data_IF_002900710745
#
_entry.id   IF_002900710745
#
_cell.length_a   1.000
_cell.length_b   1.000
_cell.length_c   1.000
_cell.angle_alpha   90.00
_cell.angle_beta   90.00
_cell.angle_gamma   90.00
#
_symmetry.space_group_name_H-M   'P 1'
#
loop_
_entity.id
_entity.type
_entity.pdbx_description
1 polymer ?
2 non-polymer ?
3 water ?
#
# COMPACT_ATOMS: atom_id res chain seq x y z
N UNK A 1 -23.04 0.06 -37.09
CA UNK A 1 -21.66 -0.27 -36.76
C UNK A 1 -21.10 0.64 -35.66
N UNK A 2 -20.74 0.02 -34.54
CA UNK A 2 -20.22 0.73 -33.37
C UNK A 2 -18.73 1.07 -33.53
N UNK A 3 -18.24 2.08 -32.81
CA UNK A 3 -16.80 2.34 -32.83
C UNK A 3 -15.99 1.13 -32.39
N UNK A 4 -14.79 1.00 -32.97
CA UNK A 4 -13.90 -0.09 -32.55
C UNK A 4 -13.47 0.07 -31.10
N UNK A 5 -13.35 1.31 -30.63
CA UNK A 5 -12.93 1.53 -29.25
C UNK A 5 -13.60 2.79 -28.72
N UNK A 6 -13.79 2.83 -27.40
CA UNK A 6 -14.41 3.94 -26.68
C UNK A 6 -13.60 4.14 -25.40
N UNK A 7 -13.40 5.40 -24.99
CA UNK A 7 -12.75 5.67 -23.70
C UNK A 7 -13.31 7.00 -23.19
N UNK A 8 -14.25 6.93 -22.24
CA UNK A 8 -14.89 8.16 -21.82
C UNK A 8 -13.95 9.07 -21.01
N UNK A 9 -12.78 8.58 -20.57
CA UNK A 9 -11.80 9.50 -20.00
C UNK A 9 -11.37 10.56 -21.01
N UNK A 10 -11.36 10.22 -22.30
CA UNK A 10 -10.92 11.17 -23.33
C UNK A 10 -11.91 12.29 -23.56
N UNK A 11 -13.14 12.15 -23.09
CA UNK A 11 -14.13 13.24 -23.13
C UNK A 11 -14.22 13.98 -21.81
N UNK A 12 -13.28 13.73 -20.89
CA UNK A 12 -13.29 14.40 -19.60
C UNK A 12 -14.48 14.05 -18.74
N UNK A 13 -15.03 12.85 -18.89
CA UNK A 13 -16.23 12.44 -18.20
C UNK A 13 -15.96 11.54 -17.00
N UNK A 14 -14.69 11.32 -16.64
CA UNK A 14 -14.34 10.38 -15.59
C UNK A 14 -13.46 11.08 -14.56
N UNK A 15 -13.85 10.99 -13.29
CA UNK A 15 -13.11 11.58 -12.20
C UNK A 15 -11.91 10.70 -11.81
N UNK A 16 -11.11 11.20 -10.89
CA UNK A 16 -9.97 10.44 -10.40
C UNK A 16 -10.40 9.12 -9.78
N UNK A 17 -9.53 8.12 -9.92
CA UNK A 17 -9.73 6.84 -9.26
C UNK A 17 -9.76 7.04 -7.75
N UNK A 18 -10.72 6.40 -7.09
CA UNK A 18 -10.88 6.50 -5.65
C UNK A 18 -10.33 5.25 -4.97
N UNK A 19 -10.25 5.31 -3.64
CA UNK A 19 -9.67 4.25 -2.82
C UNK A 19 -10.67 3.87 -1.72
N UNK A 20 -11.33 2.71 -1.86
CA UNK A 20 -12.38 2.36 -0.90
C UNK A 20 -11.85 1.86 0.43
N UNK A 21 -10.60 1.40 0.48
CA UNK A 21 -10.08 0.94 1.74
C UNK A 21 -10.80 -0.31 2.23
N UNK A 22 -10.91 -0.43 3.56
CA UNK A 22 -11.50 -1.62 4.17
C UNK A 22 -13.02 -1.63 4.15
N UNK A 23 -13.65 -0.58 3.62
CA UNK A 23 -15.09 -0.49 3.56
C UNK A 23 -15.57 -1.04 2.21
N UNK A 24 -16.49 -2.00 2.26
CA UNK A 24 -16.97 -2.64 1.05
C UNK A 24 -17.97 -1.79 0.30
N UNK A 25 -17.53 -0.63 -0.18
CA UNK A 25 -18.42 0.35 -0.77
C UNK A 25 -18.23 0.46 -2.28
N UNK A 26 -17.72 -0.58 -2.93
CA UNK A 26 -17.53 -0.50 -4.37
C UNK A 26 -18.83 -0.17 -5.10
N UNK A 27 -19.96 -0.68 -4.60
CA UNK A 27 -21.26 -0.35 -5.19
C UNK A 27 -21.48 1.15 -5.21
N UNK A 28 -21.06 1.85 -4.15
CA UNK A 28 -21.27 3.30 -4.08
C UNK A 28 -20.34 4.05 -5.02
N UNK A 29 -19.09 3.61 -5.15
CA UNK A 29 -18.19 4.24 -6.10
C UNK A 29 -18.61 4.00 -7.54
N UNK A 30 -19.08 2.79 -7.85
CA UNK A 30 -19.55 2.53 -9.21
C UNK A 30 -20.74 3.42 -9.56
N UNK A 31 -21.67 3.59 -8.61
CA UNK A 31 -22.85 4.41 -8.87
C UNK A 31 -22.49 5.88 -9.07
N UNK A 32 -21.69 6.46 -8.17
CA UNK A 32 -21.36 7.88 -8.34
C UNK A 32 -20.57 8.08 -9.63
N UNK A 33 -19.70 7.11 -9.97
CA UNK A 33 -18.93 7.21 -11.21
C UNK A 33 -19.82 7.28 -12.44
N UNK A 34 -20.84 6.42 -12.52
CA UNK A 34 -21.76 6.48 -13.64
C UNK A 34 -22.49 7.81 -13.69
N UNK A 35 -22.92 8.33 -12.53
CA UNK A 35 -23.66 9.58 -12.51
C UNK A 35 -22.75 10.78 -12.80
N UNK A 36 -21.47 10.72 -12.38
CA UNK A 36 -20.52 11.81 -12.68
C UNK A 36 -20.41 12.05 -14.17
N UNK A 37 -20.41 10.98 -14.97
CA UNK A 37 -20.28 11.15 -16.42
C UNK A 37 -21.50 11.85 -17.01
N UNK A 38 -22.70 11.44 -16.58
CA UNK A 38 -23.90 12.09 -17.07
C UNK A 38 -23.94 13.56 -16.67
N UNK A 39 -23.46 13.86 -15.45
CA UNK A 39 -23.44 15.25 -14.98
C UNK A 39 -22.52 16.11 -15.85
N UNK A 40 -21.34 15.58 -16.20
CA UNK A 40 -20.41 16.30 -17.06
C UNK A 40 -21.01 16.53 -18.45
N UNK A 41 -21.64 15.50 -19.02
CA UNK A 41 -22.29 15.66 -20.32
C UNK A 41 -23.33 16.78 -20.29
N UNK A 42 -24.13 16.83 -19.23
CA UNK A 42 -25.24 17.78 -19.15
C UNK A 42 -24.76 19.20 -18.84
N UNK A 43 -23.83 19.35 -17.90
CA UNK A 43 -23.48 20.67 -17.36
C UNK A 43 -22.11 21.17 -17.80
N UNK A 44 -21.27 20.30 -18.39
CA UNK A 44 -19.91 20.66 -18.72
C UNK A 44 -18.94 20.63 -17.55
N UNK A 45 -19.39 20.33 -16.34
CA UNK A 45 -18.54 20.34 -15.16
C UNK A 45 -18.31 18.92 -14.67
N UNK A 46 -17.05 18.60 -14.39
CA UNK A 46 -16.68 17.31 -13.84
C UNK A 46 -16.50 17.47 -12.34
N UNK A 47 -17.38 16.84 -11.55
CA UNK A 47 -17.26 16.95 -10.10
C UNK A 47 -17.52 15.57 -9.48
N UNK A 48 -16.63 15.15 -8.58
CA UNK A 48 -16.79 13.88 -7.89
C UNK A 48 -18.01 13.96 -6.99
N UNK A 49 -18.82 12.93 -7.02
CA UNK A 49 -20.03 12.87 -6.19
C UNK A 49 -19.77 11.99 -4.98
N UNK A 50 -20.59 12.18 -3.94
CA UNK A 50 -20.27 11.62 -2.62
C UNK A 50 -20.67 10.15 -2.52
N UNK A 51 -19.67 9.26 -2.60
CA UNK A 51 -19.92 7.86 -2.28
C UNK A 51 -20.33 7.69 -0.82
N UNK A 52 -19.80 8.53 0.08
CA UNK A 52 -20.17 8.45 1.49
C UNK A 52 -21.67 8.74 1.68
N UNK A 53 -22.21 9.70 0.92
CA UNK A 53 -23.63 10.02 0.93
C UNK A 53 -24.46 8.76 0.72
N UNK A 54 -24.05 7.92 -0.24
CA UNK A 54 -24.76 6.68 -0.50
C UNK A 54 -24.58 5.67 0.63
N UNK A 55 -23.34 5.50 1.10
CA UNK A 55 -23.07 4.55 2.18
C UNK A 55 -23.92 4.86 3.40
N UNK A 56 -24.01 6.16 3.75
CA UNK A 56 -24.71 6.54 4.97
C UNK A 56 -26.21 6.61 4.80
N UNK A 57 -26.71 6.92 3.61
CA UNK A 57 -28.11 7.31 3.43
C UNK A 57 -28.94 6.36 2.58
N UNK A 58 -28.33 5.62 1.65
CA UNK A 58 -29.05 4.67 0.80
C UNK A 58 -28.89 3.30 1.47
N UNK A 59 -29.74 3.05 2.46
CA UNK A 59 -29.54 1.88 3.33
C UNK A 59 -30.68 0.86 3.19
N UNK A 60 -31.30 0.48 4.30
CA UNK A 60 -32.18 -0.70 4.31
C UNK A 60 -33.32 -0.59 3.30
N UNK A 61 -33.92 0.59 3.16
CA UNK A 61 -35.00 0.75 2.18
C UNK A 61 -34.56 0.42 0.77
N UNK A 62 -33.26 0.52 0.49
CA UNK A 62 -32.71 0.25 -0.83
C UNK A 62 -31.99 -1.09 -0.89
N UNK A 63 -32.12 -1.92 0.14
CA UNK A 63 -31.44 -3.19 0.15
C UNK A 63 -29.94 -3.11 0.28
N UNK A 64 -29.42 -1.94 0.68
CA UNK A 64 -27.98 -1.71 0.79
C UNK A 64 -27.54 -1.74 2.25
N UNK A 65 -26.27 -2.10 2.45
CA UNK A 65 -25.72 -2.37 3.78
C UNK A 65 -24.42 -1.63 4.01
N UNK A 66 -24.31 -0.41 3.46
CA UNK A 66 -23.15 0.43 3.68
C UNK A 66 -21.84 -0.26 3.36
N UNK A 67 -20.93 -0.32 4.34
CA UNK A 67 -19.64 -0.97 4.14
C UNK A 67 -19.75 -2.48 3.95
N UNK A 68 -20.94 -3.06 4.11
CA UNK A 68 -21.14 -4.49 3.91
C UNK A 68 -21.75 -4.84 2.55
N UNK A 69 -21.79 -3.91 1.62
CA UNK A 69 -22.23 -4.19 0.26
C UNK A 69 -23.53 -3.47 -0.08
N UNK A 70 -23.85 -3.51 -1.37
CA UNK A 70 -25.04 -2.84 -1.86
C UNK A 70 -25.17 -2.99 -3.36
N UNK A 71 -26.07 -2.19 -3.94
CA UNK A 71 -26.39 -2.26 -5.36
C UNK A 71 -26.34 -0.87 -5.97
N UNK A 72 -25.79 -0.79 -7.19
CA UNK A 72 -25.76 0.48 -7.88
C UNK A 72 -27.17 0.93 -8.29
N UNK A 73 -28.01 -0.01 -8.73
CA UNK A 73 -29.34 0.39 -9.21
C UNK A 73 -30.18 0.99 -8.08
N UNK A 74 -30.18 0.38 -6.90
CA UNK A 74 -30.95 0.98 -5.81
C UNK A 74 -30.29 2.25 -5.29
N UNK A 75 -28.98 2.37 -5.44
CA UNK A 75 -28.34 3.66 -5.18
C UNK A 75 -28.93 4.74 -6.08
N UNK A 76 -29.11 4.45 -7.38
CA UNK A 76 -29.71 5.44 -8.27
C UNK A 76 -31.12 5.79 -7.79
N UNK A 77 -31.89 4.77 -7.38
CA UNK A 77 -33.24 5.03 -6.88
C UNK A 77 -33.23 5.97 -5.67
N UNK A 78 -32.27 5.78 -4.75
CA UNK A 78 -32.14 6.69 -3.63
C UNK A 78 -31.91 8.13 -4.10
N UNK A 79 -31.01 8.31 -5.08
CA UNK A 79 -30.75 9.66 -5.58
C UNK A 79 -32.01 10.26 -6.18
N UNK A 80 -32.78 9.45 -6.92
CA UNK A 80 -34.07 9.91 -7.45
C UNK A 80 -35.01 10.34 -6.32
N UNK A 81 -35.23 9.45 -5.34
CA UNK A 81 -36.14 9.71 -4.22
C UNK A 81 -35.68 10.90 -3.40
N UNK A 82 -34.38 11.01 -3.16
CA UNK A 82 -33.82 12.06 -2.32
C UNK A 82 -33.77 13.41 -3.03
N UNK A 83 -34.00 13.43 -4.34
CA UNK A 83 -33.92 14.64 -5.15
C UNK A 83 -32.51 15.24 -5.14
N UNK A 84 -31.49 14.42 -4.98
CA UNK A 84 -30.14 14.93 -5.08
C UNK A 84 -29.13 14.07 -4.35
N UNK A 85 -27.87 14.39 -4.61
CA UNK A 85 -26.71 13.79 -3.94
C UNK A 85 -25.66 14.89 -3.80
N UNK A 86 -24.97 14.91 -2.66
CA UNK A 86 -23.98 15.94 -2.38
C UNK A 86 -22.69 15.70 -3.16
N UNK A 87 -21.90 16.76 -3.29
CA UNK A 87 -20.56 16.62 -3.86
C UNK A 87 -19.69 15.80 -2.92
N UNK A 88 -18.68 15.15 -3.50
CA UNK A 88 -17.69 14.47 -2.68
C UNK A 88 -16.93 15.47 -1.81
N UNK A 89 -16.67 16.67 -2.34
CA UNK A 89 -15.94 17.68 -1.57
C UNK A 89 -16.69 18.04 -0.29
N UNK A 90 -18.01 18.20 -0.37
CA UNK A 90 -18.80 18.60 0.78
C UNK A 90 -19.07 17.45 1.74
N UNK A 91 -18.93 16.21 1.27
CA UNK A 91 -19.35 15.01 2.03
C UNK A 91 -18.34 13.92 1.68
N UNK A 92 -17.11 14.06 2.19
CA UNK A 92 -16.02 13.22 1.71
C UNK A 92 -16.06 11.81 2.28
N UNK A 93 -15.26 10.94 1.68
CA UNK A 93 -15.33 9.52 1.98
C UNK A 93 -14.51 9.18 3.23
N UNK A 94 -15.12 8.43 4.15
CA UNK A 94 -14.49 8.06 5.41
C UNK A 94 -14.26 6.57 5.57
N UNK A 95 -14.72 5.73 4.63
CA UNK A 95 -14.51 4.30 4.69
C UNK A 95 -15.05 3.70 5.99
N UNK A 96 -16.21 4.19 6.43
CA UNK A 96 -16.93 3.59 7.53
C UNK A 96 -18.39 4.02 7.45
N UNK A 97 -19.25 3.26 8.15
CA UNK A 97 -20.67 3.58 8.19
C UNK A 97 -20.89 4.74 9.15
N UNK A 98 -21.61 5.77 8.69
CA UNK A 98 -21.87 6.96 9.48
C UNK A 98 -23.35 7.30 9.45
N UNK A 99 -23.73 8.24 10.32
CA UNK A 99 -25.07 8.78 10.26
C UNK A 99 -25.26 9.53 8.96
N UNK A 100 -26.47 9.44 8.40
CA UNK A 100 -26.79 10.16 7.19
C UNK A 100 -26.66 11.66 7.44
N UNK A 101 -25.88 12.33 6.61
CA UNK A 101 -25.63 13.75 6.78
C UNK A 101 -25.91 14.52 5.50
N UNK A 102 -26.78 14.00 4.64
CA UNK A 102 -27.11 14.70 3.40
C UNK A 102 -27.64 16.09 3.69
N UNK A 103 -27.15 17.07 2.93
CA UNK A 103 -27.55 18.46 3.07
C UNK A 103 -27.82 19.01 1.66
N UNK A 104 -29.08 19.39 1.40
CA UNK A 104 -29.43 19.88 0.07
C UNK A 104 -28.65 21.12 -0.33
N UNK A 105 -28.10 21.87 0.64
CA UNK A 105 -27.28 23.03 0.32
C UNK A 105 -26.08 22.67 -0.53
N UNK A 106 -25.59 21.43 -0.42
CA UNK A 106 -24.40 21.02 -1.14
C UNK A 106 -24.71 20.03 -2.26
N UNK A 107 -25.97 19.93 -2.65
CA UNK A 107 -26.38 19.06 -3.76
C UNK A 107 -25.56 19.40 -5.00
N UNK A 108 -24.97 18.37 -5.61
CA UNK A 108 -24.18 18.54 -6.82
C UNK A 108 -24.74 17.82 -8.02
N UNK A 109 -25.69 16.91 -7.83
CA UNK A 109 -26.32 16.23 -8.95
C UNK A 109 -27.69 15.72 -8.51
N UNK A 110 -28.51 15.44 -9.51
CA UNK A 110 -29.77 14.74 -9.40
C UNK A 110 -29.71 13.52 -10.31
N UNK A 111 -30.76 12.71 -10.23
CA UNK A 111 -30.93 11.55 -11.11
C UNK A 111 -32.40 11.46 -11.50
N UNK A 112 -32.67 11.28 -12.79
CA UNK A 112 -34.04 11.21 -13.29
C UNK A 112 -34.56 9.79 -13.41
N UNK A 113 -33.70 8.86 -13.81
CA UNK A 113 -34.11 7.50 -14.15
C UNK A 113 -32.86 6.66 -14.22
N UNK A 114 -33.04 5.34 -14.32
CA UNK A 114 -31.92 4.46 -14.62
C UNK A 114 -32.46 3.33 -15.49
N UNK A 115 -31.54 2.62 -16.14
CA UNK A 115 -31.85 1.56 -17.06
C UNK A 115 -31.03 0.34 -16.70
N UNK A 116 -31.65 -0.83 -16.66
CA UNK A 116 -30.97 -2.09 -16.41
C UNK A 116 -30.84 -2.82 -17.74
N UNK A 117 -29.65 -3.28 -18.06
CA UNK A 117 -29.41 -3.99 -19.30
C UNK A 117 -29.62 -5.48 -19.11
N UNK A 118 -29.92 -6.21 -20.19
CA UNK A 118 -30.22 -7.64 -20.06
C UNK A 118 -29.00 -8.48 -19.69
N UNK A 119 -29.26 -9.53 -18.91
CA UNK A 119 -28.22 -10.41 -18.38
C UNK A 119 -27.35 -11.03 -19.47
N UNK A 120 -26.03 -10.85 -19.33
CA UNK A 120 -25.02 -11.54 -20.12
C UNK A 120 -24.81 -11.02 -21.52
N UNK A 121 -25.51 -9.96 -21.92
CA UNK A 121 -25.48 -9.45 -23.30
C UNK A 121 -24.35 -8.45 -23.43
N UNK A 122 -23.17 -8.92 -23.86
CA UNK A 122 -22.04 -8.02 -24.05
C UNK A 122 -22.23 -7.14 -25.28
N UNK A 123 -23.03 -7.57 -26.24
CA UNK A 123 -23.34 -6.71 -27.39
C UNK A 123 -24.19 -5.52 -26.97
N UNK A 124 -25.17 -5.75 -26.10
CA UNK A 124 -26.00 -4.63 -25.62
C UNK A 124 -25.17 -3.70 -24.74
N UNK A 125 -24.30 -4.27 -23.90
CA UNK A 125 -23.42 -3.46 -23.07
C UNK A 125 -22.50 -2.61 -23.93
N UNK A 126 -21.95 -3.19 -25.00
CA UNK A 126 -21.10 -2.42 -25.91
C UNK A 126 -21.87 -1.23 -26.47
N UNK A 127 -23.10 -1.46 -26.92
CA UNK A 127 -23.90 -0.38 -27.47
C UNK A 127 -24.15 0.72 -26.44
N UNK A 128 -24.50 0.33 -25.20
CA UNK A 128 -24.73 1.33 -24.16
C UNK A 128 -23.47 2.14 -23.84
N UNK A 129 -22.32 1.48 -23.74
CA UNK A 129 -21.08 2.21 -23.49
C UNK A 129 -20.79 3.20 -24.62
N UNK A 130 -21.04 2.79 -25.87
CA UNK A 130 -20.77 3.69 -26.99
C UNK A 130 -21.75 4.84 -27.05
N UNK A 131 -23.05 4.58 -26.79
CA UNK A 131 -24.12 5.52 -27.08
C UNK A 131 -24.69 6.24 -25.86
N UNK A 132 -24.43 5.78 -24.64
CA UNK A 132 -25.00 6.38 -23.44
C UNK A 132 -23.97 6.93 -22.47
N UNK A 133 -22.85 6.23 -22.30
CA UNK A 133 -21.83 6.64 -21.36
C UNK A 133 -21.32 5.47 -20.55
N UNK A 134 -20.49 5.76 -19.54
CA UNK A 134 -20.01 4.70 -18.65
C UNK A 134 -21.17 3.99 -17.96
N UNK A 135 -21.00 2.66 -17.77
CA UNK A 135 -22.06 1.79 -17.28
C UNK A 135 -21.58 1.11 -16.00
N UNK A 136 -22.41 1.17 -14.95
CA UNK A 136 -22.12 0.43 -13.72
C UNK A 136 -22.31 -1.05 -13.95
N UNK A 137 -21.36 -1.86 -13.51
CA UNK A 137 -21.45 -3.31 -13.63
C UNK A 137 -20.92 -3.95 -12.36
N UNK A 138 -21.31 -5.20 -12.14
CA UNK A 138 -20.67 -6.04 -11.15
C UNK A 138 -19.70 -6.98 -11.83
N UNK A 139 -18.66 -7.38 -11.12
CA UNK A 139 -17.74 -8.42 -11.59
C UNK A 139 -17.49 -9.40 -10.46
N UNK A 140 -17.04 -10.59 -10.84
CA UNK A 140 -16.51 -11.57 -9.88
C UNK A 140 -15.04 -11.25 -9.67
N UNK A 141 -14.72 -10.62 -8.55
CA UNK A 141 -13.36 -10.22 -8.21
C UNK A 141 -12.72 -11.11 -7.15
N UNK A 142 -13.33 -12.25 -6.81
CA UNK A 142 -12.85 -13.12 -5.73
C UNK A 142 -11.82 -14.13 -6.24
N UNK A 143 -10.71 -13.61 -6.76
CA UNK A 143 -9.63 -14.43 -7.24
C UNK A 143 -8.33 -13.69 -6.98
N UNK A 144 -7.31 -14.36 -6.45
CA UNK A 144 -6.01 -13.69 -6.25
C UNK A 144 -5.49 -13.01 -7.50
N UNK A 145 -5.74 -13.56 -8.68
CA UNK A 145 -5.27 -12.91 -9.90
C UNK A 145 -5.86 -11.52 -10.07
N UNK A 146 -7.10 -11.31 -9.60
CA UNK A 146 -7.68 -9.98 -9.69
C UNK A 146 -6.94 -9.00 -8.78
N UNK A 147 -6.74 -9.38 -7.51
CA UNK A 147 -5.98 -8.54 -6.57
C UNK A 147 -4.58 -8.27 -7.07
N UNK A 148 -3.97 -9.23 -7.77
CA UNK A 148 -2.58 -9.14 -8.21
C UNK A 148 -2.41 -8.53 -9.60
N UNK A 149 -3.50 -8.19 -10.27
CA UNK A 149 -3.44 -7.67 -11.64
C UNK A 149 -2.63 -6.38 -11.69
N UNK A 150 -1.74 -6.29 -12.68
CA UNK A 150 -0.88 -5.15 -12.92
C UNK A 150 -1.11 -4.49 -14.27
N UNK A 151 -1.24 -5.29 -15.33
CA UNK A 151 -1.35 -4.73 -16.67
C UNK A 151 -1.85 -5.81 -17.63
N UNK A 152 -2.29 -5.38 -18.81
CA UNK A 152 -2.76 -6.29 -19.83
C UNK A 152 -4.25 -6.53 -19.76
N UNK A 153 -4.71 -7.48 -20.55
CA UNK A 153 -6.12 -7.85 -20.60
C UNK A 153 -6.31 -9.04 -19.67
N UNK A 154 -7.09 -8.81 -18.61
CA UNK A 154 -7.29 -9.81 -17.56
C UNK A 154 -8.20 -10.93 -18.03
N UNK A 155 -7.76 -12.17 -17.83
CA UNK A 155 -8.58 -13.35 -18.11
C UNK A 155 -8.30 -14.36 -17.02
N UNK A 156 -9.34 -14.78 -16.32
CA UNK A 156 -9.23 -15.71 -15.19
C UNK A 156 -10.08 -16.93 -15.50
N UNK A 157 -9.46 -18.05 -15.86
CA UNK A 157 -10.25 -19.24 -16.25
C UNK A 157 -11.27 -19.67 -15.22
N UNK A 158 -11.02 -19.45 -13.93
CA UNK A 158 -11.95 -19.89 -12.90
C UNK A 158 -12.99 -18.84 -12.53
N UNK A 159 -13.07 -17.75 -13.29
CA UNK A 159 -14.07 -16.72 -12.99
C UNK A 159 -15.49 -17.25 -13.17
N UNK A 160 -16.41 -16.75 -12.36
CA UNK A 160 -17.82 -17.06 -12.51
C UNK A 160 -18.60 -15.84 -12.98
N UNK A 161 -19.86 -16.05 -13.33
CA UNK A 161 -20.76 -14.98 -13.75
C UNK A 161 -21.52 -14.38 -12.57
N UNK A 162 -21.28 -14.88 -11.35
CA UNK A 162 -21.89 -14.36 -10.14
C UNK A 162 -21.03 -13.24 -9.58
N UNK A 163 -21.58 -12.03 -9.55
CA UNK A 163 -20.80 -10.84 -9.24
C UNK A 163 -20.69 -10.62 -7.73
N UNK A 164 -19.65 -9.88 -7.34
CA UNK A 164 -19.47 -9.56 -5.92
C UNK A 164 -18.72 -8.25 -5.70
N UNK A 165 -18.52 -7.45 -6.74
CA UNK A 165 -17.70 -6.25 -6.68
C UNK A 165 -18.19 -5.27 -7.73
N UNK A 166 -18.53 -4.06 -7.31
CA UNK A 166 -19.03 -3.05 -8.22
C UNK A 166 -17.91 -2.22 -8.84
N UNK A 167 -17.96 -2.04 -10.15
CA UNK A 167 -16.96 -1.29 -10.91
C UNK A 167 -17.69 -0.51 -12.00
N UNK A 168 -16.92 0.24 -12.79
CA UNK A 168 -17.47 1.15 -13.81
C UNK A 168 -16.83 0.86 -15.15
N UNK A 169 -17.63 0.48 -16.14
CA UNK A 169 -17.12 0.30 -17.50
C UNK A 169 -17.06 1.66 -18.16
N UNK A 170 -15.86 2.17 -18.41
CA UNK A 170 -15.71 3.47 -19.03
C UNK A 170 -15.31 3.38 -20.50
N UNK A 171 -15.21 2.18 -21.05
CA UNK A 171 -14.85 2.08 -22.44
C UNK A 171 -14.59 0.63 -22.82
N UNK A 172 -14.07 0.47 -24.03
CA UNK A 172 -13.75 -0.86 -24.53
C UNK A 172 -12.79 -0.70 -25.69
N UNK A 173 -12.17 -1.79 -26.10
CA UNK A 173 -11.26 -1.70 -27.22
C UNK A 173 -10.73 -3.04 -27.64
N UNK A 174 -9.67 -2.99 -28.44
CA UNK A 174 -9.03 -4.18 -28.98
C UNK A 174 -7.57 -3.82 -29.18
N UNK A 175 -6.70 -4.37 -28.32
CA UNK A 175 -5.27 -4.09 -28.36
C UNK A 175 -4.49 -5.38 -28.21
N UNK A 176 -3.41 -5.51 -28.98
CA UNK A 176 -2.51 -6.67 -28.91
C UNK A 176 -3.27 -7.96 -29.14
N UNK A 177 -4.26 -7.93 -30.03
CA UNK A 177 -5.01 -9.11 -30.38
C UNK A 177 -6.07 -9.53 -29.38
N UNK A 178 -6.35 -8.71 -28.36
CA UNK A 178 -7.31 -9.02 -27.31
C UNK A 178 -8.41 -7.96 -27.20
N UNK A 179 -9.67 -8.39 -27.30
CA UNK A 179 -10.77 -7.47 -27.04
C UNK A 179 -10.96 -7.29 -25.53
N UNK A 180 -11.28 -6.08 -25.10
CA UNK A 180 -11.38 -5.85 -23.66
C UNK A 180 -12.46 -4.82 -23.34
N UNK A 181 -12.85 -4.83 -22.06
CA UNK A 181 -13.62 -3.78 -21.40
C UNK A 181 -12.67 -2.93 -20.57
N UNK A 182 -12.85 -1.61 -20.62
CA UNK A 182 -12.02 -0.69 -19.83
C UNK A 182 -12.77 -0.39 -18.55
N UNK A 183 -12.21 -0.80 -17.41
CA UNK A 183 -12.92 -0.83 -16.14
C UNK A 183 -12.21 0.07 -15.13
N UNK A 184 -12.95 1.04 -14.58
CA UNK A 184 -12.46 1.86 -13.48
C UNK A 184 -12.78 1.16 -12.17
N UNK A 185 -11.75 0.85 -11.39
CA UNK A 185 -11.88 0.23 -10.08
C UNK A 185 -11.82 1.32 -9.00
N UNK A 186 -12.03 0.92 -7.74
CA UNK A 186 -11.96 1.84 -6.63
C UNK A 186 -10.96 1.34 -5.58
N UNK A 187 -9.83 0.82 -6.05
CA UNK A 187 -8.76 0.35 -5.18
C UNK A 187 -7.53 1.24 -5.24
N UNK A 188 -7.73 2.51 -5.62
CA UNK A 188 -6.64 3.46 -5.67
C UNK A 188 -5.80 3.34 -6.93
N UNK A 189 -4.86 4.30 -7.06
CA UNK A 189 -4.06 4.43 -8.27
C UNK A 189 -3.00 3.36 -8.40
N UNK A 190 -2.65 2.69 -7.30
CA UNK A 190 -1.60 1.69 -7.35
C UNK A 190 -2.12 0.34 -7.86
N UNK A 191 -3.42 0.16 -7.97
CA UNK A 191 -3.96 -1.05 -8.56
C UNK A 191 -3.93 -0.98 -10.08
N UNK A 192 -3.50 -2.06 -10.72
CA UNK A 192 -3.65 -2.20 -12.17
C UNK A 192 -2.99 -1.08 -12.96
N UNK A 193 -3.68 -0.64 -14.00
CA UNK A 193 -3.15 0.38 -14.91
C UNK A 193 -3.67 1.73 -14.42
N UNK A 194 -2.92 2.35 -13.50
CA UNK A 194 -3.30 3.63 -12.90
C UNK A 194 -4.72 3.58 -12.34
N UNK A 195 -5.05 2.44 -11.74
CA UNK A 195 -6.35 2.27 -11.11
C UNK A 195 -7.39 1.58 -11.96
N UNK A 196 -7.07 1.28 -13.22
CA UNK A 196 -7.97 0.65 -14.17
C UNK A 196 -7.56 -0.80 -14.40
N UNK A 197 -8.54 -1.61 -14.81
CA UNK A 197 -8.26 -2.98 -15.26
C UNK A 197 -8.98 -3.18 -16.58
N UNK A 198 -8.27 -3.74 -17.56
CA UNK A 198 -8.89 -4.12 -18.82
C UNK A 198 -9.25 -5.60 -18.72
N UNK A 199 -10.53 -5.90 -18.88
CA UNK A 199 -11.04 -7.25 -18.66
C UNK A 199 -11.48 -7.85 -19.99
N UNK A 200 -11.27 -9.16 -20.15
CA UNK A 200 -11.58 -9.84 -21.39
C UNK A 200 -13.03 -9.60 -21.81
N UNK A 201 -13.21 -9.23 -23.08
CA UNK A 201 -14.49 -8.94 -23.69
C UNK A 201 -14.81 -10.00 -24.76
N UNK A 202 -16.11 -10.32 -24.88
CA UNK A 202 -16.61 -11.32 -25.83
C UNK A 202 -15.99 -12.69 -25.56
N UNK A 203 -15.77 -13.01 -24.29
CA UNK A 203 -15.33 -14.35 -23.89
C UNK A 203 -16.39 -14.96 -22.97
N UNK A 204 -17.64 -14.94 -23.41
CA UNK A 204 -18.74 -15.56 -22.70
C UNK A 204 -19.12 -14.95 -21.36
N UNK A 205 -19.21 -13.62 -21.30
CA UNK A 205 -19.59 -12.92 -20.07
C UNK A 205 -18.56 -13.21 -18.97
N UNK A 206 -17.30 -12.97 -19.31
CA UNK A 206 -16.19 -13.29 -18.43
C UNK A 206 -16.26 -12.50 -17.14
N UNK A 207 -16.18 -13.22 -16.02
CA UNK A 207 -16.27 -12.65 -14.67
C UNK A 207 -17.60 -11.94 -14.41
N UNK A 208 -18.62 -12.25 -15.20
CA UNK A 208 -19.94 -11.69 -15.03
C UNK A 208 -20.06 -10.21 -15.33
N UNK A 209 -19.13 -9.65 -16.12
CA UNK A 209 -19.10 -8.21 -16.37
C UNK A 209 -20.42 -7.72 -16.98
N UNK A 210 -21.10 -8.54 -17.77
CA UNK A 210 -22.38 -8.14 -18.35
C UNK A 210 -23.57 -8.76 -17.64
N UNK A 211 -23.37 -9.34 -16.46
CA UNK A 211 -24.49 -9.96 -15.75
C UNK A 211 -25.52 -8.93 -15.32
N UNK A 212 -25.09 -7.84 -14.66
CA UNK A 212 -26.02 -6.85 -14.07
C UNK A 212 -25.55 -5.42 -14.34
N UNK A 213 -25.59 -4.98 -15.59
CA UNK A 213 -25.23 -3.60 -15.90
C UNK A 213 -26.40 -2.65 -15.73
N UNK A 214 -26.09 -1.40 -15.37
CA UNK A 214 -27.11 -0.37 -15.29
C UNK A 214 -26.44 1.00 -15.43
N UNK A 215 -27.22 1.99 -15.87
CA UNK A 215 -26.68 3.35 -15.96
C UNK A 215 -27.78 4.36 -15.65
N UNK A 216 -27.42 5.51 -15.08
CA UNK A 216 -28.41 6.54 -14.77
C UNK A 216 -28.50 7.58 -15.88
N UNK A 217 -29.55 8.41 -15.81
CA UNK A 217 -29.64 9.57 -16.69
C UNK A 217 -30.15 10.77 -15.90
N UNK A 218 -29.74 11.95 -16.37
CA UNK A 218 -30.19 13.24 -15.85
C UNK A 218 -30.87 13.95 -17.01
N UNK A 219 -32.18 14.10 -16.96
CA UNK A 219 -32.93 14.68 -18.08
C UNK A 219 -33.07 16.19 -17.93
N UNK A 220 -33.27 16.86 -19.07
CA UNK A 220 -33.46 18.29 -19.06
C UNK A 220 -34.71 18.66 -18.25
N UNK A 221 -34.57 19.67 -17.40
CA UNK A 221 -35.63 20.06 -16.50
C UNK A 221 -35.29 19.73 -15.05
N UNK B 1 12.17 19.86 22.71
CA UNK B 1 11.16 19.78 21.65
C UNK B 1 10.92 18.34 21.18
N UNK B 2 11.89 17.45 21.40
CA UNK B 2 11.74 16.09 20.89
C UNK B 2 10.75 15.30 21.73
N UNK B 3 10.09 14.30 21.14
CA UNK B 3 9.20 13.43 21.93
C UNK B 3 9.97 12.74 23.04
N UNK B 4 9.31 12.55 24.18
CA UNK B 4 9.94 11.80 25.26
C UNK B 4 10.16 10.35 24.89
N UNK B 5 9.27 9.78 24.07
CA UNK B 5 9.36 8.38 23.67
C UNK B 5 8.92 8.28 22.21
N UNK B 6 9.52 7.31 21.52
CA UNK B 6 9.26 7.06 20.11
C UNK B 6 9.20 5.55 19.90
N UNK B 7 8.27 5.10 19.04
CA UNK B 7 8.23 3.68 18.67
C UNK B 7 7.70 3.62 17.25
N UNK B 8 8.60 3.42 16.29
CA UNK B 8 8.16 3.45 14.90
C UNK B 8 7.28 2.27 14.54
N UNK B 9 7.21 1.23 15.37
CA UNK B 9 6.23 0.17 15.11
C UNK B 9 4.81 0.72 15.11
N UNK B 10 4.57 1.79 15.87
CA UNK B 10 3.23 2.39 15.96
C UNK B 10 2.81 3.07 14.67
N UNK B 11 3.76 3.37 13.78
CA UNK B 11 3.45 3.92 12.47
C UNK B 11 3.50 2.87 11.37
N UNK B 12 3.59 1.58 11.72
CA UNK B 12 3.63 0.53 10.72
C UNK B 12 4.87 0.56 9.86
N UNK B 13 5.99 1.04 10.38
CA UNK B 13 7.19 1.20 9.58
C UNK B 13 8.22 0.10 9.81
N UNK B 14 7.91 -0.93 10.60
CA UNK B 14 8.87 -1.97 10.95
C UNK B 14 8.30 -3.33 10.57
N UNK B 15 9.06 -4.09 9.77
CA UNK B 15 8.65 -5.43 9.37
C UNK B 15 8.86 -6.43 10.51
N UNK B 16 8.40 -7.66 10.28
CA UNK B 16 8.56 -8.72 11.28
C UNK B 16 10.04 -8.95 11.58
N UNK B 17 10.32 -9.31 12.84
CA UNK B 17 11.67 -9.72 13.22
C UNK B 17 12.09 -10.93 12.42
N UNK B 18 13.32 -10.91 11.91
CA UNK B 18 13.91 -11.98 11.13
C UNK B 18 14.86 -12.83 11.98
N UNK B 19 15.35 -13.94 11.41
CA UNK B 19 16.21 -14.90 12.11
C UNK B 19 17.45 -15.16 11.26
N UNK B 20 18.60 -14.63 11.67
CA UNK B 20 19.80 -14.75 10.82
C UNK B 20 20.44 -16.14 10.90
N UNK B 21 20.18 -16.89 11.96
CA UNK B 21 20.78 -18.21 12.07
C UNK B 21 22.30 -18.14 12.20
N UNK B 22 22.97 -19.16 11.64
CA UNK B 22 24.42 -19.26 11.80
C UNK B 22 25.20 -18.35 10.87
N UNK B 23 24.51 -17.56 10.05
CA UNK B 23 25.16 -16.64 9.12
C UNK B 23 25.29 -15.27 9.78
N UNK B 24 26.51 -14.74 9.83
CA UNK B 24 26.78 -13.46 10.47
C UNK B 24 26.38 -12.27 9.63
N UNK B 25 25.08 -12.18 9.38
CA UNK B 25 24.51 -11.22 8.44
C UNK B 25 23.70 -10.13 9.14
N UNK B 26 23.97 -9.88 10.42
CA UNK B 26 23.21 -8.85 11.12
C UNK B 26 23.34 -7.50 10.44
N UNK B 27 24.51 -7.21 9.87
CA UNK B 27 24.70 -5.96 9.15
C UNK B 27 23.69 -5.82 8.02
N UNK B 28 23.37 -6.94 7.34
CA UNK B 28 22.42 -6.88 6.22
C UNK B 28 21.00 -6.70 6.73
N UNK B 29 20.66 -7.34 7.85
CA UNK B 29 19.32 -7.17 8.40
C UNK B 29 19.11 -5.75 8.93
N UNK B 30 20.13 -5.19 9.58
CA UNK B 30 20.04 -3.81 10.06
C UNK B 30 19.83 -2.84 8.90
N UNK B 31 20.57 -3.03 7.82
CA UNK B 31 20.45 -2.13 6.67
C UNK B 31 19.07 -2.22 6.02
N UNK B 32 18.58 -3.43 5.72
CA UNK B 32 17.26 -3.51 5.09
C UNK B 32 16.20 -2.99 6.03
N UNK B 33 16.35 -3.21 7.33
CA UNK B 33 15.36 -2.70 8.27
C UNK B 33 15.26 -1.19 8.23
N UNK B 34 16.41 -0.50 8.19
CA UNK B 34 16.36 0.96 8.09
C UNK B 34 15.70 1.41 6.78
N UNK B 35 16.02 0.75 5.67
CA UNK B 35 15.47 1.17 4.40
C UNK B 35 13.99 0.83 4.30
N UNK B 36 13.55 -0.27 4.93
CA UNK B 36 12.13 -0.64 4.95
C UNK B 36 11.28 0.50 5.50
N UNK B 37 11.76 1.16 6.55
CA UNK B 37 10.98 2.24 7.15
C UNK B 37 10.85 3.42 6.20
N UNK B 38 11.95 3.80 5.54
CA UNK B 38 11.88 4.91 4.59
C UNK B 38 10.96 4.58 3.43
N UNK B 39 10.98 3.33 2.98
CA UNK B 39 10.12 2.92 1.87
C UNK B 39 8.66 3.02 2.27
N UNK B 40 8.33 2.62 3.51
CA UNK B 40 6.96 2.73 3.98
C UNK B 40 6.52 4.17 4.06
N UNK B 41 7.39 5.04 4.59
CA UNK B 41 7.07 6.47 4.68
C UNK B 41 6.74 7.05 3.30
N UNK B 42 7.51 6.68 2.28
CA UNK B 42 7.36 7.28 0.96
C UNK B 42 6.17 6.68 0.21
N UNK B 43 5.98 5.37 0.27
CA UNK B 43 5.03 4.70 -0.59
C UNK B 43 3.78 4.22 0.13
N UNK B 44 3.79 4.20 1.46
CA UNK B 44 2.67 3.62 2.20
C UNK B 44 2.68 2.11 2.28
N UNK B 45 3.65 1.44 1.67
CA UNK B 45 3.71 -0.01 1.65
C UNK B 45 4.85 -0.50 2.53
N UNK B 46 4.56 -1.47 3.39
CA UNK B 46 5.57 -2.11 4.23
C UNK B 46 5.93 -3.45 3.59
N UNK B 47 7.17 -3.60 3.14
CA UNK B 47 7.60 -4.83 2.49
C UNK B 47 9.00 -5.19 2.98
N UNK B 48 9.22 -6.45 3.34
CA UNK B 48 10.55 -6.88 3.75
C UNK B 48 11.48 -6.86 2.53
N UNK B 49 12.65 -6.29 2.71
CA UNK B 49 13.65 -6.21 1.65
C UNK B 49 14.68 -7.32 1.82
N UNK B 50 15.39 -7.63 0.74
CA UNK B 50 16.21 -8.85 0.70
C UNK B 50 17.55 -8.66 1.40
N UNK B 51 17.67 -9.20 2.62
CA UNK B 51 18.99 -9.27 3.23
C UNK B 51 19.93 -10.16 2.42
N UNK B 52 19.40 -11.24 1.82
CA UNK B 52 20.23 -12.15 1.04
C UNK B 52 20.89 -11.44 -0.13
N UNK B 53 20.14 -10.53 -0.76
CA UNK B 53 20.66 -9.67 -1.83
C UNK B 53 21.94 -8.98 -1.40
N UNK B 54 21.95 -8.43 -0.18
CA UNK B 54 23.13 -7.74 0.34
C UNK B 54 24.26 -8.73 0.60
N UNK B 55 23.95 -9.85 1.24
CA UNK B 55 24.95 -10.87 1.55
C UNK B 55 25.67 -11.31 0.29
N UNK B 56 24.91 -11.56 -0.78
CA UNK B 56 25.46 -12.12 -2.02
C UNK B 56 26.11 -11.06 -2.92
N UNK B 57 25.64 -9.82 -2.88
CA UNK B 57 25.99 -8.85 -3.92
C UNK B 57 26.80 -7.66 -3.41
N UNK B 58 26.65 -7.28 -2.15
CA UNK B 58 27.43 -6.20 -1.57
C UNK B 58 28.62 -6.85 -0.86
N UNK B 59 29.67 -7.16 -1.63
CA UNK B 59 30.74 -8.03 -1.18
C UNK B 59 32.06 -7.23 -1.14
N UNK B 60 33.15 -7.71 -1.75
CA UNK B 60 34.49 -7.18 -1.53
C UNK B 60 34.60 -5.70 -1.87
N UNK B 61 33.96 -5.26 -2.96
CA UNK B 61 34.03 -3.84 -3.34
C UNK B 61 33.49 -2.93 -2.25
N UNK B 62 32.60 -3.46 -1.39
CA UNK B 62 32.01 -2.71 -0.31
C UNK B 62 32.62 -3.08 1.04
N UNK B 63 33.74 -3.80 1.04
CA UNK B 63 34.37 -4.20 2.28
C UNK B 63 33.57 -5.19 3.10
N UNK B 64 32.59 -5.86 2.49
CA UNK B 64 31.74 -6.81 3.22
C UNK B 64 32.13 -8.24 2.87
N UNK B 65 31.83 -9.15 3.78
CA UNK B 65 32.25 -10.54 3.68
C UNK B 65 31.09 -11.50 3.90
N UNK B 66 29.90 -11.12 3.45
CA UNK B 66 28.73 -11.99 3.52
C UNK B 66 28.43 -12.50 4.90
N UNK B 67 28.39 -13.82 5.06
CA UNK B 67 28.10 -14.42 6.36
C UNK B 67 29.22 -14.22 7.37
N UNK B 68 30.35 -13.62 6.97
CA UNK B 68 31.42 -13.33 7.91
C UNK B 68 31.46 -11.88 8.35
N UNK B 69 30.43 -11.09 8.07
CA UNK B 69 30.33 -9.73 8.57
C UNK B 69 30.35 -8.69 7.46
N UNK B 70 30.04 -7.46 7.87
CA UNK B 70 29.96 -6.37 6.94
C UNK B 70 29.54 -5.09 7.64
N UNK B 71 29.15 -4.10 6.84
CA UNK B 71 28.81 -2.77 7.31
C UNK B 71 27.48 -2.31 6.71
N UNK B 72 26.65 -1.69 7.54
CA UNK B 72 25.38 -1.16 7.04
C UNK B 72 25.60 -0.02 6.06
N UNK B 73 26.60 0.84 6.33
CA UNK B 73 26.82 1.99 5.47
C UNK B 73 27.22 1.57 4.06
N UNK B 74 28.13 0.61 3.92
CA UNK B 74 28.50 0.19 2.57
C UNK B 74 27.39 -0.63 1.93
N UNK B 75 26.55 -1.28 2.73
CA UNK B 75 25.35 -1.89 2.17
C UNK B 75 24.48 -0.84 1.50
N UNK B 76 24.26 0.32 2.17
CA UNK B 76 23.50 1.39 1.54
C UNK B 76 24.18 1.86 0.27
N UNK B 77 25.51 1.98 0.28
CA UNK B 77 26.22 2.39 -0.93
C UNK B 77 25.96 1.43 -2.07
N UNK B 78 25.97 0.13 -1.80
CA UNK B 78 25.65 -0.85 -2.84
C UNK B 78 24.26 -0.61 -3.42
N UNK B 79 23.27 -0.36 -2.56
CA UNK B 79 21.91 -0.16 -3.07
C UNK B 79 21.86 1.07 -3.96
N UNK B 80 22.57 2.13 -3.56
CA UNK B 80 22.69 3.33 -4.39
C UNK B 80 23.36 2.99 -5.72
N UNK B 81 24.53 2.36 -5.66
CA UNK B 81 25.30 2.03 -6.87
C UNK B 81 24.50 1.11 -7.77
N UNK B 82 23.83 0.12 -7.19
CA UNK B 82 23.08 -0.90 -7.92
C UNK B 82 21.76 -0.41 -8.46
N UNK B 83 21.32 0.79 -8.05
CA UNK B 83 20.04 1.35 -8.45
C UNK B 83 18.88 0.47 -8.01
N UNK B 84 19.04 -0.26 -6.91
CA UNK B 84 17.91 -0.99 -6.36
C UNK B 84 18.31 -2.15 -5.48
N UNK B 85 17.30 -2.69 -4.79
CA UNK B 85 17.41 -3.90 -3.99
C UNK B 85 16.11 -4.67 -4.17
N UNK B 86 16.22 -5.99 -4.26
CA UNK B 86 15.06 -6.85 -4.47
C UNK B 86 14.27 -7.01 -3.17
N UNK B 87 13.01 -7.41 -3.33
CA UNK B 87 12.22 -7.81 -2.18
C UNK B 87 12.75 -9.11 -1.58
N UNK B 88 12.50 -9.29 -0.28
CA UNK B 88 12.76 -10.58 0.33
C UNK B 88 11.92 -11.68 -0.32
N UNK B 89 10.70 -11.34 -0.74
CA UNK B 89 9.83 -12.31 -1.41
C UNK B 89 10.49 -12.89 -2.66
N UNK B 90 11.12 -12.03 -3.47
CA UNK B 90 11.74 -12.48 -4.70
C UNK B 90 13.12 -13.10 -4.48
N UNK B 91 13.75 -12.81 -3.35
CA UNK B 91 15.16 -13.12 -3.13
C UNK B 91 15.32 -13.50 -1.66
N UNK B 92 14.84 -14.67 -1.28
CA UNK B 92 14.68 -14.99 0.14
C UNK B 92 15.99 -15.34 0.82
N UNK B 93 15.94 -15.32 2.15
CA UNK B 93 17.13 -15.49 2.97
C UNK B 93 17.41 -16.97 3.21
N UNK B 94 18.65 -17.38 2.94
CA UNK B 94 19.09 -18.77 3.07
C UNK B 94 20.19 -18.97 4.10
N UNK B 95 20.69 -17.90 4.73
CA UNK B 95 21.72 -18.01 5.76
C UNK B 95 22.98 -18.71 5.24
N UNK B 96 23.38 -18.39 4.02
CA UNK B 96 24.65 -18.84 3.47
C UNK B 96 25.05 -17.92 2.34
N UNK B 97 26.34 -17.94 2.00
CA UNK B 97 26.86 -17.12 0.92
C UNK B 97 26.51 -17.77 -0.41
N UNK B 98 25.96 -16.98 -1.34
CA UNK B 98 25.55 -17.45 -2.65
C UNK B 98 26.10 -16.51 -3.71
N UNK B 99 26.02 -16.96 -4.97
CA UNK B 99 26.32 -16.08 -6.09
C UNK B 99 25.29 -14.97 -6.14
N UNK B 100 25.74 -13.77 -6.55
CA UNK B 100 24.83 -12.66 -6.70
C UNK B 100 23.75 -12.99 -7.72
N UNK B 101 22.49 -12.82 -7.31
CA UNK B 101 21.34 -13.15 -8.15
C UNK B 101 20.37 -11.98 -8.24
N UNK B 102 20.87 -10.75 -8.09
CA UNK B 102 20.01 -9.58 -8.17
C UNK B 102 19.32 -9.52 -9.53
N UNK B 103 18.02 -9.22 -9.51
CA UNK B 103 17.23 -9.11 -10.74
C UNK B 103 16.42 -7.83 -10.65
N UNK B 104 16.70 -6.87 -11.54
CA UNK B 104 16.00 -5.59 -11.49
C UNK B 104 14.49 -5.75 -11.69
N UNK B 105 14.06 -6.85 -12.29
CA UNK B 105 12.63 -7.10 -12.48
C UNK B 105 11.89 -7.14 -11.14
N UNK B 106 12.58 -7.49 -10.06
CA UNK B 106 11.97 -7.62 -8.75
C UNK B 106 12.43 -6.53 -7.78
N UNK B 107 12.98 -5.44 -8.30
CA UNK B 107 13.35 -4.31 -7.45
C UNK B 107 12.15 -3.88 -6.62
N UNK B 108 12.38 -3.73 -5.32
CA UNK B 108 11.34 -3.28 -4.39
C UNK B 108 11.68 -1.97 -3.70
N UNK B 109 12.93 -1.50 -3.77
CA UNK B 109 13.31 -0.21 -3.20
C UNK B 109 14.56 0.31 -3.89
N UNK B 110 14.78 1.60 -3.75
CA UNK B 110 16.03 2.26 -4.11
C UNK B 110 16.58 2.95 -2.88
N UNK B 111 17.78 3.50 -3.01
CA UNK B 111 18.36 4.32 -1.96
C UNK B 111 19.03 5.52 -2.62
N UNK B 112 18.74 6.71 -2.12
CA UNK B 112 19.28 7.93 -2.72
C UNK B 112 20.57 8.36 -2.04
N UNK B 113 20.67 8.18 -0.73
CA UNK B 113 21.76 8.71 0.07
C UNK B 113 21.70 8.01 1.42
N UNK B 114 22.76 8.18 2.20
CA UNK B 114 22.73 7.79 3.60
C UNK B 114 23.56 8.80 4.38
N UNK B 115 23.34 8.82 5.69
CA UNK B 115 23.94 9.79 6.59
C UNK B 115 24.55 9.03 7.76
N UNK B 116 25.76 9.40 8.15
CA UNK B 116 26.44 8.80 9.30
C UNK B 116 26.42 9.81 10.44
N UNK B 117 25.99 9.36 11.63
CA UNK B 117 25.93 10.24 12.79
C UNK B 117 27.24 10.22 13.57
N UNK B 118 27.52 11.26 14.35
CA UNK B 118 28.79 11.31 15.06
C UNK B 118 28.89 10.28 16.18
N UNK B 119 30.09 9.72 16.33
CA UNK B 119 30.36 8.68 17.32
C UNK B 119 30.02 9.15 18.72
N UNK B 120 29.22 8.36 19.43
CA UNK B 120 28.98 8.55 20.84
C UNK B 120 27.97 9.63 21.21
N UNK B 121 27.32 10.27 20.24
CA UNK B 121 26.38 11.35 20.52
C UNK B 121 24.97 10.77 20.63
N UNK B 122 24.56 10.40 21.86
CA UNK B 122 23.22 9.83 22.01
C UNK B 122 22.14 10.89 21.85
N UNK B 123 22.46 12.16 22.07
CA UNK B 123 21.50 13.22 21.81
C UNK B 123 21.21 13.36 20.32
N UNK B 124 22.24 13.26 19.49
CA UNK B 124 22.05 13.34 18.05
C UNK B 124 21.33 12.10 17.55
N UNK B 125 21.63 10.93 18.12
CA UNK B 125 20.91 9.73 17.75
C UNK B 125 19.44 9.84 18.11
N UNK B 126 19.15 10.40 19.29
CA UNK B 126 17.76 10.63 19.68
C UNK B 126 17.05 11.49 18.66
N UNK B 127 17.69 12.57 18.24
CA UNK B 127 17.10 13.47 17.27
C UNK B 127 16.83 12.75 15.94
N UNK B 128 17.79 11.96 15.45
CA UNK B 128 17.59 11.25 14.19
C UNK B 128 16.44 10.25 14.28
N UNK B 129 16.37 9.49 15.39
CA UNK B 129 15.28 8.52 15.53
C UNK B 129 13.93 9.24 15.55
N UNK B 130 13.86 10.40 16.20
CA UNK B 130 12.60 11.12 16.26
C UNK B 130 12.24 11.73 14.91
N UNK B 131 13.23 12.29 14.21
CA UNK B 131 12.98 13.15 13.06
C UNK B 131 13.23 12.50 11.71
N UNK B 132 13.92 11.36 11.66
CA UNK B 132 14.22 10.73 10.37
C UNK B 132 13.65 9.33 10.25
N UNK B 133 13.67 8.55 11.32
CA UNK B 133 13.22 7.18 11.26
C UNK B 133 14.15 6.24 12.00
N UNK B 134 13.90 4.95 11.89
CA UNK B 134 14.81 3.96 12.49
C UNK B 134 16.23 4.10 11.97
N UNK B 135 17.20 3.86 12.86
CA UNK B 135 18.60 4.11 12.58
C UNK B 135 19.39 2.81 12.74
N UNK B 136 20.18 2.46 11.72
CA UNK B 136 21.07 1.31 11.82
C UNK B 136 22.21 1.64 12.77
N UNK B 137 22.51 0.72 13.70
CA UNK B 137 23.61 0.92 14.65
C UNK B 137 24.32 -0.40 14.88
N UNK B 138 25.54 -0.30 15.37
CA UNK B 138 26.26 -1.45 15.87
C UNK B 138 26.16 -1.47 17.39
N UNK B 139 26.21 -2.67 17.97
CA UNK B 139 26.34 -2.82 19.42
C UNK B 139 27.38 -3.90 19.71
N UNK B 140 27.92 -3.85 20.92
CA UNK B 140 28.75 -4.92 21.43
C UNK B 140 27.81 -5.96 22.02
N UNK B 141 27.60 -7.06 21.30
CA UNK B 141 26.72 -8.14 21.76
C UNK B 141 27.50 -9.35 22.28
N UNK B 142 28.80 -9.22 22.50
CA UNK B 142 29.63 -10.36 22.90
C UNK B 142 29.63 -10.54 24.41
N UNK B 143 28.43 -10.79 24.94
CA UNK B 143 28.24 -11.04 26.36
C UNK B 143 27.13 -12.07 26.52
N UNK B 144 27.33 -13.08 27.38
CA UNK B 144 26.24 -14.03 27.65
C UNK B 144 24.95 -13.35 28.08
N UNK B 145 25.05 -12.24 28.82
CA UNK B 145 23.85 -11.54 29.26
C UNK B 145 23.04 -11.04 28.08
N UNK B 146 23.69 -10.71 26.96
CA UNK B 146 22.95 -10.29 25.78
C UNK B 146 22.15 -11.46 25.21
N UNK B 147 22.81 -12.59 24.99
CA UNK B 147 22.12 -13.79 24.50
C UNK B 147 20.98 -14.20 25.43
N UNK B 148 21.15 -14.00 26.74
CA UNK B 148 20.20 -14.46 27.76
C UNK B 148 19.13 -13.42 28.10
N UNK B 149 19.16 -12.25 27.48
CA UNK B 149 18.22 -11.19 27.81
C UNK B 149 16.78 -11.59 27.58
N UNK B 150 15.91 -11.27 28.53
CA UNK B 150 14.49 -11.54 28.39
C UNK B 150 13.61 -10.30 28.39
N UNK B 151 13.84 -9.36 29.31
CA UNK B 151 12.92 -8.24 29.43
C UNK B 151 13.57 -7.12 30.23
N UNK B 152 12.98 -5.93 30.13
CA UNK B 152 13.48 -4.79 30.89
C UNK B 152 14.56 -4.04 30.14
N UNK B 153 15.19 -3.10 30.85
CA UNK B 153 16.24 -2.28 30.26
C UNK B 153 17.58 -2.98 30.52
N UNK B 154 18.22 -3.39 29.43
CA UNK B 154 19.49 -4.11 29.49
C UNK B 154 20.64 -3.19 29.87
N UNK B 155 21.43 -3.60 30.86
CA UNK B 155 22.64 -2.89 31.23
C UNK B 155 23.71 -3.93 31.58
N UNK B 156 24.83 -3.87 30.89
CA UNK B 156 25.90 -4.85 31.06
C UNK B 156 27.16 -4.11 31.50
N UNK B 157 27.57 -4.19 32.77
CA UNK B 157 28.74 -3.42 33.23
C UNK B 157 30.01 -3.64 32.42
N UNK B 158 30.21 -4.83 31.85
CA UNK B 158 31.42 -5.10 31.09
C UNK B 158 31.29 -4.78 29.59
N UNK B 159 30.20 -4.14 29.17
CA UNK B 159 30.05 -3.82 27.76
C UNK B 159 31.12 -2.82 27.31
N UNK B 160 31.56 -2.93 26.07
CA UNK B 160 32.50 -1.97 25.50
C UNK B 160 31.81 -1.15 24.41
N UNK B 161 32.51 -0.13 23.94
CA UNK B 161 32.03 0.70 22.86
C UNK B 161 32.45 0.20 21.48
N UNK B 162 33.17 -0.93 21.42
CA UNK B 162 33.59 -1.52 20.16
C UNK B 162 32.48 -2.44 19.64
N UNK B 163 31.83 -2.04 18.57
CA UNK B 163 30.64 -2.76 18.15
C UNK B 163 31.05 -4.01 17.38
N UNK B 164 30.13 -4.98 17.33
CA UNK B 164 30.37 -6.22 16.60
C UNK B 164 29.09 -6.87 16.09
N UNK B 165 27.95 -6.19 16.16
CA UNK B 165 26.67 -6.79 15.81
C UNK B 165 25.74 -5.68 15.33
N UNK B 166 25.17 -5.85 14.13
CA UNK B 166 24.31 -4.82 13.57
C UNK B 166 22.87 -5.01 14.02
N UNK B 167 22.24 -3.91 14.44
CA UNK B 167 20.85 -3.91 14.89
C UNK B 167 20.19 -2.62 14.42
N UNK B 168 18.89 -2.46 14.76
CA UNK B 168 18.10 -1.34 14.27
C UNK B 168 17.43 -0.64 15.44
N UNK B 169 17.72 0.64 15.65
CA UNK B 169 17.03 1.42 16.69
C UNK B 169 15.71 1.91 16.10
N UNK B 170 14.59 1.38 16.61
CA UNK B 170 13.28 1.79 16.12
C UNK B 170 12.56 2.72 17.08
N UNK B 171 13.20 3.11 18.17
CA UNK B 171 12.57 4.02 19.11
C UNK B 171 13.38 4.18 20.37
N UNK B 172 12.76 4.83 21.35
CA UNK B 172 13.40 5.07 22.63
C UNK B 172 12.32 5.42 23.64
N UNK B 173 12.68 5.34 24.91
CA UNK B 173 11.70 5.62 25.95
C UNK B 173 12.31 5.52 27.32
N UNK B 174 11.44 5.29 28.30
CA UNK B 174 11.87 5.17 29.68
C UNK B 174 10.96 4.16 30.38
N UNK B 175 11.55 3.34 31.23
CA UNK B 175 10.81 2.33 31.99
C UNK B 175 11.21 2.50 33.45
N UNK B 176 10.26 2.95 34.28
CA UNK B 176 10.48 3.11 35.73
C UNK B 176 11.76 3.89 36.01
N UNK B 177 11.97 4.96 35.26
CA UNK B 177 13.13 5.81 35.48
C UNK B 177 14.41 5.37 34.82
N UNK B 178 14.39 4.34 33.99
CA UNK B 178 15.58 3.93 33.25
C UNK B 178 15.30 4.22 31.79
N UNK B 179 16.11 5.10 31.21
CA UNK B 179 15.97 5.43 29.79
C UNK B 179 16.54 4.32 28.93
N UNK B 180 15.91 4.09 27.77
CA UNK B 180 16.35 3.01 26.91
C UNK B 180 16.24 3.38 25.44
N UNK B 181 16.96 2.60 24.62
CA UNK B 181 16.79 2.53 23.18
C UNK B 181 16.01 1.26 22.86
N UNK B 182 15.04 1.38 21.93
CA UNK B 182 14.23 0.25 21.51
C UNK B 182 14.90 -0.35 20.27
N UNK B 183 15.42 -1.56 20.41
CA UNK B 183 16.32 -2.14 19.42
C UNK B 183 15.69 -3.41 18.85
N UNK B 184 15.55 -3.45 17.53
CA UNK B 184 15.12 -4.64 16.79
C UNK B 184 16.35 -5.48 16.48
N UNK B 185 16.33 -6.73 16.94
CA UNK B 185 17.40 -7.69 16.67
C UNK B 185 16.97 -8.55 15.49
N UNK B 186 17.87 -9.42 15.04
CA UNK B 186 17.60 -10.38 13.97
C UNK B 186 17.83 -11.81 14.45
N UNK B 187 17.36 -12.10 15.66
CA UNK B 187 17.47 -13.43 16.25
C UNK B 187 16.10 -14.09 16.46
N UNK B 188 15.07 -13.69 15.68
CA UNK B 188 13.76 -14.28 15.78
C UNK B 188 12.94 -13.77 16.96
N UNK B 189 11.71 -14.29 17.06
CA UNK B 189 10.77 -13.85 18.10
C UNK B 189 11.12 -14.35 19.49
N UNK B 190 11.89 -15.43 19.60
CA UNK B 190 12.15 -15.98 20.93
C UNK B 190 13.27 -15.26 21.66
N UNK B 191 13.98 -14.37 21.00
CA UNK B 191 14.96 -13.53 21.69
C UNK B 191 14.26 -12.34 22.36
N UNK B 192 14.64 -12.08 23.61
CA UNK B 192 14.24 -10.84 24.27
C UNK B 192 12.73 -10.66 24.33
N UNK B 193 12.29 -9.43 24.06
CA UNK B 193 10.87 -9.05 24.10
C UNK B 193 10.32 -9.17 22.69
N UNK B 194 9.88 -10.37 22.32
CA UNK B 194 9.40 -10.65 20.96
C UNK B 194 10.39 -10.20 19.89
N UNK B 195 11.67 -10.42 20.14
CA UNK B 195 12.69 -10.10 19.16
C UNK B 195 13.38 -8.78 19.38
N UNK B 196 12.94 -8.00 20.36
CA UNK B 196 13.46 -6.68 20.66
C UNK B 196 14.25 -6.70 21.96
N UNK B 197 15.16 -5.74 22.10
CA UNK B 197 15.85 -5.54 23.36
C UNK B 197 15.85 -4.04 23.66
N UNK B 198 15.49 -3.68 24.88
CA UNK B 198 15.59 -2.30 25.32
C UNK B 198 16.94 -2.11 26.01
N UNK B 199 17.78 -1.25 25.45
CA UNK B 199 19.16 -1.09 25.90
C UNK B 199 19.34 0.26 26.57
N UNK B 200 20.16 0.29 27.63
CA UNK B 200 20.36 1.51 28.41
C UNK B 200 20.75 2.69 27.54
N UNK B 201 20.06 3.81 27.75
CA UNK B 201 20.26 5.05 27.01
C UNK B 201 20.81 6.12 27.93
N UNK B 202 21.68 6.97 27.39
CA UNK B 202 22.32 8.06 28.12
C UNK B 202 23.11 7.52 29.32
N UNK B 203 23.74 6.36 29.12
CA UNK B 203 24.66 5.80 30.09
C UNK B 203 26.04 5.70 29.45
N UNK B 204 26.49 6.80 28.86
CA UNK B 204 27.83 6.87 28.31
C UNK B 204 28.09 5.97 27.12
N UNK B 205 27.16 5.96 26.17
CA UNK B 205 27.30 5.17 24.94
C UNK B 205 27.41 3.69 25.29
N UNK B 206 26.44 3.22 26.08
CA UNK B 206 26.46 1.85 26.58
C UNK B 206 26.40 0.85 25.44
N UNK B 207 27.35 -0.10 25.47
CA UNK B 207 27.54 -1.14 24.44
C UNK B 207 27.82 -0.55 23.06
N UNK B 208 28.25 0.70 22.99
CA UNK B 208 28.57 1.30 21.70
C UNK B 208 27.40 1.58 20.80
N UNK B 209 26.18 1.68 21.35
CA UNK B 209 24.98 1.85 20.53
C UNK B 209 25.05 3.09 19.65
N UNK B 210 25.71 4.16 20.10
CA UNK B 210 25.86 5.38 19.31
C UNK B 210 27.25 5.51 18.68
N UNK B 211 28.03 4.43 18.65
CA UNK B 211 29.36 4.52 18.06
C UNK B 211 29.30 4.78 16.55
N UNK B 212 28.50 3.98 15.82
CA UNK B 212 28.43 4.06 14.36
C UNK B 212 26.99 3.98 13.86
N UNK B 213 26.19 5.03 14.09
CA UNK B 213 24.83 5.05 13.54
C UNK B 213 24.79 5.60 12.13
N UNK B 214 23.84 5.07 11.35
CA UNK B 214 23.64 5.59 10.00
C UNK B 214 22.21 5.30 9.57
N UNK B 215 21.71 6.10 8.64
CA UNK B 215 20.37 5.83 8.11
C UNK B 215 20.29 6.25 6.65
N UNK B 216 19.51 5.55 5.84
CA UNK B 216 19.35 5.88 4.43
C UNK B 216 18.13 6.77 4.21
N UNK B 217 18.05 7.32 2.99
CA UNK B 217 16.85 8.05 2.57
C UNK B 217 16.52 7.70 1.12
N UNK B 218 15.23 7.79 0.81
CA UNK B 218 14.72 7.62 -0.55
C UNK B 218 14.06 8.93 -0.93
N UNK B 219 14.68 9.67 -1.85
CA UNK B 219 14.20 11.00 -2.21
C UNK B 219 13.22 10.97 -3.37
N UNK B 220 12.37 12.00 -3.44
CA UNK B 220 11.44 12.13 -4.56
C UNK B 220 12.21 12.25 -5.87
N UNK B 221 11.82 11.46 -6.86
CA UNK B 221 12.54 11.46 -8.11
C UNK B 221 13.38 10.22 -8.32
#
# INVERSE_FOLDING_TARGET
ILPDSVDWREKGCVTEVKYQGSCGASWAFSAVGALEAQLKLKTGKLVSLSAQNLVDCSTEKYGNKGCNGGFMTTAFQYIIDNKGIDSDASYPYKAMDQKCQYDSKYRAATCSKYTELPYGREDVLKEAVANKGPVSVGVDARHPSFFLYRSGVYYEPSCTQNVNHGVLVVGYGDLNGKEYWLVKNSWGHNFGEEGYIRMARNKGNHCGIASFPSYPEILQGGG
ILPDSVDWREKGCVTEVKYQGSCGASWAFSAVGALEAQLKLKTGKLVSLSAQNLVDCSTEKYGNKGCNGGFMTTAFQYIIDNKGIDSDASYPYKAMDQKCQYDSKYRAATCSKYTELPYGREDVLKEAVANKGPVSVGVDARHPSFFLYRSGVYYEPSCTQNVNHGVLVVGYGDLNGKEYWLVKNSWGHNFGEEGYIRMARNKGNHCGIASFPSYPEILQGGG
#
